data_IF_405117822487
#
_entry.id   IF_405117822487
#
_cell.length_a   1.000
_cell.length_b   1.000
_cell.length_c   1.000
_cell.angle_alpha   90.00
_cell.angle_beta   90.00
_cell.angle_gamma   90.00
#
_symmetry.space_group_name_H-M   'P 1'
#
loop_
_entity.id
_entity.type
_entity.pdbx_description
1 polymer ?
#
# COMPACT_ATOMS: atom_id res chain seq x y z
N UNK A 1 -11.10 -22.00 -7.60
CA UNK A 1 -9.71 -22.11 -7.21
C UNK A 1 -8.99 -23.02 -8.03
N UNK A 2 -7.68 -22.74 -8.76
CA UNK A 2 -6.89 -23.35 -9.70
C UNK A 2 -6.63 -24.33 -9.31
N UNK A 3 -6.54 -26.04 -9.32
CA UNK A 3 -5.68 -27.11 -8.72
C UNK A 3 -4.68 -27.22 -9.67
N UNK A 4 -4.21 -26.57 -10.74
CA UNK A 4 -2.28 -26.96 -11.48
C UNK A 4 -2.07 -25.52 -11.83
N UNK A 5 -1.49 -25.11 -11.27
CA UNK A 5 -0.69 -23.58 -12.05
C UNK A 5 -1.18 -22.72 -11.16
N UNK A 6 -0.23 -21.55 -11.37
CA UNK A 6 -0.45 -20.57 -10.59
C UNK A 6 -1.27 -19.84 -11.91
N UNK A 7 -2.33 -18.90 -10.91
CA UNK A 7 -2.84 -18.20 -12.05
C UNK A 7 -2.04 -16.86 -12.86
N UNK A 8 -2.73 -16.89 -13.94
CA UNK A 8 -1.84 -15.66 -15.15
C UNK A 8 -2.37 -14.47 -14.15
N UNK A 9 -1.43 -13.68 -14.37
CA UNK A 9 -1.21 -12.33 -13.70
C UNK A 9 -1.80 -11.60 -14.54
N UNK A 10 -3.26 -10.14 -14.78
CA UNK A 10 -3.46 -9.52 -16.13
C UNK A 10 -2.85 -8.57 -15.56
N UNK A 11 -2.58 -7.97 -16.83
CA UNK A 11 -1.66 -6.68 -16.92
C UNK A 11 -2.47 -5.48 -16.59
N UNK A 12 -2.36 -4.46 -16.09
CA UNK A 12 -2.92 -3.38 -16.03
C UNK A 12 -3.19 -2.54 -17.12
N UNK A 13 -3.45 -1.59 -17.37
CA UNK A 13 -3.42 -0.55 -18.55
C UNK A 13 -2.99 0.74 -17.32
N UNK A 14 -2.17 1.40 -18.22
CA UNK A 14 -1.41 2.81 -17.86
C UNK A 14 -2.92 3.79 -17.72
N UNK A 15 -2.61 4.60 -16.33
CA UNK A 15 -3.56 5.71 -16.06
C UNK A 15 -3.54 6.82 -17.26
N UNK A 16 -4.74 7.05 -18.01
CA UNK A 16 -4.62 7.79 -19.00
C UNK A 16 -4.28 9.38 -18.75
N UNK A 17 -4.43 10.01 -17.43
CA UNK A 17 -3.98 10.96 -17.34
C UNK A 17 -2.08 11.16 -16.47
N UNK A 18 -2.10 10.23 -16.14
CA UNK A 18 -0.78 10.34 -15.32
C UNK A 18 0.31 8.89 -16.30
N UNK A 19 -0.11 8.76 -16.83
CA UNK A 19 0.57 7.57 -17.95
C UNK A 19 1.01 6.37 -16.70
N UNK A 20 0.09 6.47 -15.72
CA UNK A 20 1.41 5.46 -14.94
C UNK A 20 0.18 3.95 -14.34
N UNK A 21 0.95 3.17 -14.53
CA UNK A 21 0.49 1.49 -13.76
C UNK A 21 0.15 1.78 -12.67
N UNK A 22 0.69 2.25 -11.46
CA UNK A 22 0.61 2.35 -10.15
C UNK A 22 -0.26 3.09 -9.74
N UNK A 23 -0.83 4.43 -10.57
CA UNK A 23 -2.05 5.27 -9.80
C UNK A 23 -3.04 4.19 -10.65
N UNK A 24 -2.91 3.54 -11.55
CA UNK A 24 -4.24 2.53 -12.06
C UNK A 24 -4.43 1.39 -10.75
N UNK A 25 -3.47 0.74 -10.41
CA UNK A 25 -3.81 -0.04 -9.08
C UNK A 25 -3.97 0.53 -7.93
N UNK A 26 -3.65 2.06 -7.45
CA UNK A 26 -4.27 2.94 -6.95
C UNK A 26 -5.55 2.93 -6.44
N UNK A 27 -6.17 3.71 -7.97
CA UNK A 27 -7.15 3.69 -8.41
C UNK A 27 -8.32 2.52 -7.75
N UNK A 28 -7.81 1.54 -8.22
CA UNK A 28 -8.57 0.23 -8.27
C UNK A 28 -8.45 -0.60 -6.81
N UNK A 29 -7.68 0.39 -6.13
CA UNK A 29 -7.91 -0.17 -4.30
C UNK A 29 -8.92 0.93 -3.63
N UNK A 30 -8.66 2.07 -4.30
CA UNK A 30 -9.65 2.88 -3.52
C UNK A 30 -11.03 2.56 -4.11
N UNK A 31 -11.08 2.36 -5.18
CA UNK A 31 -12.86 2.06 -5.47
C UNK A 31 -13.37 0.69 -4.79
N UNK A 32 -14.79 0.92 -4.70
CA UNK A 32 -15.66 0.19 -4.15
C UNK A 32 -16.66 0.12 -4.87
N UNK A 33 -17.44 -1.05 -4.77
CA UNK A 33 -18.27 -1.74 -5.82
C UNK A 33 -18.50 -1.51 -7.39
N UNK A 34 -17.34 -1.42 -7.42
CA UNK A 34 -17.03 -1.45 -8.92
C UNK A 34 -17.14 -0.26 -9.86
N UNK A 35 -17.72 1.08 -8.96
CA UNK A 35 -17.66 2.29 -9.51
C UNK A 35 -16.03 2.65 -9.59
N UNK A 36 -15.74 2.70 -10.82
CA UNK A 36 -14.28 3.05 -11.07
C UNK A 36 -14.42 4.48 -11.22
N UNK A 37 -15.27 4.87 -11.93
CA UNK A 37 -14.94 6.90 -12.29
C UNK A 37 -15.29 7.25 -11.08
N UNK A 38 -16.44 7.12 -10.12
CA UNK A 38 -16.04 7.77 -8.58
C UNK A 38 -14.50 7.74 -8.28
N UNK A 39 -14.20 6.46 -8.00
CA UNK A 39 -12.76 6.34 -7.74
C UNK A 39 -11.57 7.03 -8.61
N UNK A 40 -11.62 7.14 -9.83
CA UNK A 40 -10.46 8.14 -10.61
C UNK A 40 -10.96 9.34 -10.14
N UNK A 41 -12.18 9.78 -10.31
CA UNK A 41 -12.65 11.12 -9.42
C UNK A 41 -11.67 11.88 -8.16
N UNK A 42 -11.96 11.13 -7.17
CA UNK A 42 -11.41 11.19 -5.91
C UNK A 42 -9.72 11.03 -5.34
N UNK A 43 -9.19 10.34 -6.67
CA UNK A 43 -7.64 9.61 -6.57
C UNK A 43 -7.27 11.44 -7.14
N UNK A 44 -7.74 11.91 -8.25
CA UNK A 44 -7.35 13.09 -9.51
C UNK A 44 -7.60 14.14 -8.22
N UNK A 45 -8.85 14.11 -7.44
CA UNK A 45 -9.30 15.58 -6.82
C UNK A 45 -8.20 15.32 -5.91
N UNK A 46 -8.17 14.10 -5.17
CA UNK A 46 -6.59 14.27 -4.10
C UNK A 46 -5.28 14.92 -4.85
N UNK A 47 -5.34 14.39 -5.64
CA UNK A 47 -3.40 15.23 -6.21
C UNK A 47 -3.82 16.53 -6.40
N UNK A 48 -4.80 16.78 -7.25
CA UNK A 48 -5.12 18.02 -7.50
C UNK A 48 -4.79 18.90 -6.06
N UNK A 49 -5.57 18.62 -4.92
CA UNK A 49 -5.07 19.43 -3.78
C UNK A 49 -3.57 19.20 -2.78
N UNK A 50 -2.81 17.76 -3.31
CA UNK A 50 -1.41 18.08 -3.04
C UNK A 50 -0.64 19.15 -3.99
N UNK A 51 -1.00 19.26 -5.13
CA UNK A 51 -0.36 20.28 -6.17
C UNK A 51 -0.78 21.94 -5.29
N UNK A 52 -1.41 21.44 -4.77
CA UNK A 52 -1.90 23.60 -4.49
C UNK A 52 -1.53 23.68 -2.72
N UNK A 53 -1.67 22.46 -2.41
CA UNK A 53 -0.98 22.51 -0.59
C UNK A 53 0.55 22.42 -0.88
N UNK A 54 1.36 21.79 -1.77
CA UNK A 54 2.75 21.43 -1.96
C UNK A 54 3.49 22.10 -2.77
N UNK A 55 2.88 22.41 -3.81
CA UNK A 55 3.65 23.01 -4.90
C UNK A 55 4.49 22.14 -5.95
N UNK A 56 4.33 20.64 -5.05
CA UNK A 56 5.31 19.80 -5.79
C UNK A 56 4.01 19.04 -7.03
N UNK A 57 5.13 18.14 -7.74
CA UNK A 57 4.21 17.50 -8.42
C UNK A 57 3.78 15.86 -8.17
N UNK A 58 1.88 15.62 -7.76
CA UNK A 58 1.38 14.98 -6.87
C UNK A 58 1.57 13.50 -7.77
N UNK A 59 2.15 13.24 -8.26
CA UNK A 59 3.01 11.92 -8.81
C UNK A 59 3.82 11.93 -8.26
N UNK A 60 4.98 12.48 -7.86
CA UNK A 60 6.52 12.17 -7.42
C UNK A 60 6.31 12.25 -5.88
N UNK A 61 5.41 13.16 -5.56
CA UNK A 61 4.35 12.91 -4.11
C UNK A 61 4.14 11.89 -3.60
N UNK A 62 2.93 11.09 -5.03
CA UNK A 62 2.96 9.65 -4.58
C UNK A 62 3.53 8.05 -4.14
N UNK A 63 4.68 8.74 -5.34
CA UNK A 63 5.43 7.64 -5.54
C UNK A 63 6.78 7.65 -3.94
N UNK A 64 7.06 8.79 -3.83
CA UNK A 64 7.46 9.09 -2.35
C UNK A 64 7.00 8.45 -1.20
N UNK A 65 5.63 8.61 -0.99
CA UNK A 65 4.86 8.17 0.11
C UNK A 65 4.62 6.51 -0.20
N UNK A 66 4.54 6.18 -1.33
CA UNK A 66 4.05 4.43 -1.46
C UNK A 66 5.36 4.14 -1.20
N UNK A 67 6.56 4.61 -1.56
CA UNK A 67 7.95 3.97 -1.35
C UNK A 67 8.60 3.65 -0.08
N UNK A 68 8.27 4.87 0.58
CA UNK A 68 8.11 5.28 2.59
C UNK A 68 7.86 4.15 3.05
N UNK A 69 6.34 3.86 2.10
CA UNK A 69 5.35 2.44 3.10
C UNK A 69 5.43 1.48 2.83
N UNK A 70 6.11 1.25 1.76
CA UNK A 70 6.37 -0.25 1.19
C UNK A 70 7.06 -1.18 2.11
N UNK A 71 7.01 -2.28 2.91
CA UNK A 71 7.71 -3.02 4.07
C UNK A 71 8.94 -3.83 2.97
N UNK A 72 9.80 -3.99 3.77
CA UNK A 72 11.02 -4.68 3.08
C UNK A 72 10.79 -6.42 4.01
N UNK A 73 10.35 -6.54 5.13
CA UNK A 73 9.58 -8.20 5.45
C UNK A 73 8.31 -7.85 6.25
N UNK A 74 7.84 -8.85 6.05
CA UNK A 74 6.52 -9.66 6.61
C UNK A 74 6.78 -10.76 7.71
N UNK A 75 5.96 -10.85 8.38
CA UNK A 75 6.10 -12.15 9.59
C UNK A 75 4.84 -13.24 8.58
N UNK A 76 5.05 -14.21 8.48
CA UNK A 76 4.05 -15.32 8.42
C UNK A 76 3.95 -16.51 9.56
N UNK A 77 2.78 -16.96 9.70
CA UNK A 77 2.62 -17.43 10.55
C UNK A 77 3.13 -19.36 9.77
N UNK A 78 3.64 -19.80 10.46
CA UNK A 78 4.36 -21.46 10.12
C UNK A 78 4.06 -22.64 11.59
N UNK A 79 3.23 -23.67 10.82
CA UNK A 79 3.08 -24.50 11.65
C UNK A 79 4.23 -25.34 11.67
N UNK A 80 5.38 -25.64 13.22
CA UNK A 80 5.71 -26.47 13.18
C UNK A 80 5.53 -27.49 14.35
N UNK A 81 5.62 -28.59 14.64
CA UNK A 81 5.52 -30.02 15.79
C UNK A 81 4.51 -29.46 16.57
N UNK A 82 3.11 -29.05 15.65
CA UNK A 82 1.96 -28.39 16.46
C UNK A 82 1.72 -27.26 16.79
N UNK A 83 2.88 -26.53 17.21
CA UNK A 83 3.31 -24.80 17.45
C UNK A 83 3.13 -24.02 16.08
N UNK A 84 2.00 -22.99 16.22
CA UNK A 84 2.57 -22.13 15.77
C UNK A 84 3.42 -20.90 15.76
N UNK A 85 4.29 -20.82 14.37
CA UNK A 85 5.67 -19.87 15.08
C UNK A 85 5.27 -18.40 14.02
N UNK A 86 5.49 -17.42 13.81
CA UNK A 86 5.71 -16.12 13.32
C UNK A 86 7.03 -16.32 12.77
N UNK A 87 7.14 -16.44 11.63
CA UNK A 87 8.43 -16.47 10.66
C UNK A 87 8.52 -15.48 10.24
N UNK A 88 9.98 -14.48 9.88
CA UNK A 88 9.90 -13.42 9.18
C UNK A 88 10.51 -13.69 7.69
N UNK A 89 9.70 -12.97 7.02
CA UNK A 89 10.08 -13.46 5.88
C UNK A 89 10.20 -11.82 4.54
N UNK A 90 10.77 -12.06 3.85
CA UNK A 90 11.40 -11.05 3.00
C UNK A 90 10.22 -11.10 2.07
N UNK A 91 9.37 -9.75 1.52
CA UNK A 91 8.24 -9.41 0.75
C UNK A 91 9.22 -9.50 -0.94
N UNK A 92 8.60 -9.95 -1.84
CA UNK A 92 8.39 -9.85 -2.93
C UNK A 92 8.14 -8.27 -3.51
N UNK A 93 8.39 -7.73 -4.73
CA UNK A 93 8.36 -6.09 -5.26
C UNK A 93 6.83 -6.39 -5.15
N UNK A 94 6.28 -7.20 -5.90
CA UNK A 94 4.95 -6.59 -6.37
C UNK A 94 4.16 -6.87 -4.71
N UNK A 95 4.61 -7.52 -4.01
CA UNK A 95 3.53 -7.48 -2.71
C UNK A 95 4.16 -6.38 -1.93
N UNK A 96 5.08 -5.83 -1.94
CA UNK A 96 5.66 -4.32 -1.26
C UNK A 96 4.45 -3.52 -1.59
N UNK A 97 4.80 -3.08 -3.40
CA UNK A 97 3.48 -2.38 -3.86
C UNK A 97 2.51 -2.66 -3.02
N UNK A 98 1.72 -3.76 -3.26
CA UNK A 98 0.56 -4.14 -3.49
C UNK A 98 0.03 -4.08 -1.46
N UNK A 99 0.85 -4.28 -0.57
CA UNK A 99 0.61 -3.93 0.82
C UNK A 99 0.87 -2.25 0.97
N UNK A 100 1.76 -1.57 0.63
CA UNK A 100 1.99 -0.19 0.36
C UNK A 100 1.05 0.80 0.00
N UNK A 101 -0.06 0.25 -1.07
CA UNK A 101 -1.19 0.66 -1.59
C UNK A 101 -2.37 0.25 -0.63
N UNK A 102 -2.27 -0.60 -0.22
CA UNK A 102 -3.65 -1.22 0.95
C UNK A 102 -3.26 -0.26 2.04
N UNK A 103 -2.50 -0.10 2.40
CA UNK A 103 -1.86 0.39 4.10
C UNK A 103 -2.51 2.08 3.81
N UNK A 104 -2.05 2.49 2.67
CA UNK A 104 -1.92 4.00 1.96
C UNK A 104 -3.86 4.16 2.16
N UNK A 105 -4.64 3.32 1.93
CA UNK A 105 -6.07 3.75 1.21
C UNK A 105 -6.52 2.97 2.23
N UNK A 106 -5.97 2.08 3.41
CA UNK A 106 -6.84 1.57 4.50
C UNK A 106 -6.78 2.46 5.66
N UNK A 107 -5.25 3.41 5.90
CA UNK A 107 -5.28 4.00 6.83
C UNK A 107 -5.80 5.76 6.61
N UNK A 108 -5.71 6.20 4.91
CA UNK A 108 -6.81 7.29 4.92
C UNK A 108 -8.47 6.91 4.66
N UNK A 109 -8.54 5.67 4.77
CA UNK A 109 -10.43 5.79 5.04
C UNK A 109 -10.75 5.70 6.34
N UNK A 110 -9.67 5.77 6.95
CA UNK A 110 -9.62 5.82 8.91
C UNK A 110 -9.22 7.42 9.36
N UNK A 111 -9.21 8.00 8.65
CA UNK A 111 -8.77 9.48 8.60
C UNK A 111 -10.07 10.27 9.31
N UNK A 112 -10.28 11.45 9.56
CA UNK A 112 -11.46 12.22 10.06
C UNK A 112 -11.45 13.67 9.48
N UNK A 113 -10.82 13.58 8.27
CA UNK A 113 -11.15 14.50 7.47
C UNK A 113 -12.81 13.82 6.52
N UNK A 114 -13.49 15.43 5.90
CA UNK A 114 -14.83 15.07 5.67
C UNK A 114 -15.19 14.39 4.26
N UNK A 115 -14.34 14.55 3.40
CA UNK A 115 -14.31 14.14 2.05
C UNK A 115 -13.15 12.96 2.20
N UNK A 116 -13.46 11.88 0.86
CA UNK A 116 -12.29 10.94 0.57
C UNK A 116 -11.11 11.64 -0.22
N UNK A 117 -11.10 12.16 -0.96
CA UNK A 117 -10.03 13.11 -1.48
C UNK A 117 -9.00 13.88 -0.44
N UNK A 118 -9.66 14.26 0.18
CA UNK A 118 -9.24 15.58 1.55
C UNK A 118 -8.17 14.34 2.73
N UNK A 119 -8.94 13.16 2.60
CA UNK A 119 -8.30 12.31 3.58
C UNK A 119 -7.51 11.47 3.19
N UNK A 120 -6.85 11.07 1.76
CA UNK A 120 -6.39 10.53 0.83
C UNK A 120 -5.10 11.30 0.53
N UNK A 121 -5.33 12.48 0.02
CA UNK A 121 -4.24 13.63 0.01
C UNK A 121 -3.42 14.36 1.67
N UNK A 122 -3.91 14.02 2.42
CA UNK A 122 -3.60 14.19 3.54
C UNK A 122 -2.90 13.23 4.20
N UNK A 123 -3.11 11.60 4.30
CA UNK A 123 -2.15 10.46 4.44
C UNK A 123 -1.18 10.24 3.31
N UNK A 124 -1.17 10.95 2.15
CA UNK A 124 -0.39 10.86 0.92
C UNK A 124 1.20 11.72 1.47
N UNK A 125 0.59 13.15 1.75
CA UNK A 125 1.58 14.07 1.92
C UNK A 125 2.46 13.65 3.53
N UNK A 126 1.66 13.57 4.29
CA UNK A 126 2.07 12.71 5.84
C UNK A 126 2.96 11.85 5.67
N UNK A 127 2.64 10.65 4.50
CA UNK A 127 3.18 9.47 4.29
C UNK A 127 5.18 9.71 3.58
N UNK A 128 4.53 10.73 2.69
CA UNK A 128 5.90 10.99 1.65
C UNK A 128 7.02 12.08 2.79
N UNK A 129 6.41 12.69 3.94
CA UNK A 129 7.42 13.28 5.07
C UNK A 129 7.44 12.12 6.23
N UNK A 130 7.66 10.80 5.79
CA UNK A 130 7.31 9.43 6.62
C UNK A 130 7.15 9.84 7.86
N UNK A 131 5.65 10.08 8.03
CA UNK A 131 4.50 10.11 9.48
C UNK A 131 3.55 9.88 8.87
N UNK A 132 2.58 9.75 9.50
CA UNK A 132 1.05 9.09 9.60
C UNK A 132 1.03 7.36 9.95
N UNK A 133 -0.33 7.27 9.81
CA UNK A 133 -0.71 5.95 10.33
C UNK A 133 -0.20 4.81 9.04
N UNK A 134 0.03 4.68 7.88
CA UNK A 134 0.67 4.38 6.98
C UNK A 134 2.39 3.68 7.03
N UNK A 135 3.17 4.96 7.87
CA UNK A 135 4.19 4.57 7.94
C UNK A 135 4.55 3.83 9.07
N UNK A 136 3.26 4.13 10.38
CA UNK A 136 3.76 3.73 11.59
C UNK A 136 3.14 2.00 11.56
N UNK A 137 2.29 1.46 10.32
CA UNK A 137 1.89 0.18 10.67
C UNK A 137 3.20 -0.44 9.57
N UNK A 138 4.11 0.02 8.62
CA UNK A 138 5.29 -0.44 8.16
C UNK A 138 6.45 -0.44 9.60
N UNK A 139 6.47 0.50 10.29
CA UNK A 139 7.28 0.25 11.23
C UNK A 139 7.00 -1.04 12.71
N UNK A 140 5.63 -1.43 12.49
CA UNK A 140 5.25 -2.19 13.64
C UNK A 140 5.46 -3.31 12.86
N UNK A 141 5.34 -3.58 11.89
CA UNK A 141 5.82 -4.94 11.13
C UNK A 141 6.57 -5.09 11.08
N UNK A 142 7.69 -4.66 10.83
CA UNK A 142 9.42 -4.68 10.88
C UNK A 142 9.70 -5.12 12.24
N UNK A 143 9.03 -3.97 13.32
CA UNK A 143 9.16 -4.58 14.74
C UNK A 143 8.98 -5.75 15.09
N UNK A 144 7.79 -5.97 14.52
CA UNK A 144 7.15 -7.64 14.51
C UNK A 144 8.18 -8.68 14.04
N UNK A 145 8.59 -8.10 12.76
CA UNK A 145 9.73 -9.68 12.19
C UNK A 145 11.07 -8.95 12.85
N UNK A 146 11.91 -8.58 13.69
CA UNK A 146 12.86 -8.32 14.46
C UNK A 146 12.22 -8.98 15.19
N UNK A 147 11.38 -8.57 16.12
CA UNK A 147 10.99 -9.46 17.29
C UNK A 147 11.55 -11.09 17.18
N UNK A 148 10.70 -11.65 16.09
CA UNK A 148 10.82 -12.87 15.82
C UNK A 148 12.25 -13.61 14.88
N UNK A 149 13.21 -12.45 15.04
CA UNK A 149 14.20 -13.29 14.30
C UNK A 149 14.97 -14.37 14.46
N UNK A 150 14.43 -14.79 15.92
CA UNK A 150 14.97 -16.31 16.25
C UNK A 150 14.38 -17.39 15.56
N UNK A 151 13.43 -17.26 14.78
CA UNK A 151 12.36 -17.79 14.06
C UNK A 151 12.58 -17.78 12.83
N UNK A 152 13.65 -17.16 12.42
CA UNK A 152 14.27 -17.08 11.17
C UNK A 152 14.75 -18.56 9.88
N UNK A 153 15.17 -19.66 10.92
CA UNK A 153 15.64 -20.63 10.62
C UNK A 153 14.42 -21.01 10.21
N UNK A 154 12.87 -21.33 10.69
CA UNK A 154 12.36 -22.13 10.27
C UNK A 154 11.74 -21.16 8.55
N UNK A 155 12.18 -20.71 7.99
CA UNK A 155 11.76 -20.23 6.26
C UNK A 155 12.10 -21.41 5.77
N UNK A 156 11.00 -21.79 4.71
CA UNK A 156 11.48 -22.70 3.48
C UNK A 156 11.63 -21.65 2.75
#
# INVERSE_FOLDING_TARGET
MPRKGSVPKRDVLPDPVYNSKTVTKFINKVMLSGKKSVAQRVVYDAFETIREKSGKDPLEVFETALKNVMPVLEVRARRVGGANYQVPVEVRPERRQTLGIRWLVNYARARSEKTMDARLSAELMDAANNTGASIKKKEDTHKMAEANKAFAHYRW
#
